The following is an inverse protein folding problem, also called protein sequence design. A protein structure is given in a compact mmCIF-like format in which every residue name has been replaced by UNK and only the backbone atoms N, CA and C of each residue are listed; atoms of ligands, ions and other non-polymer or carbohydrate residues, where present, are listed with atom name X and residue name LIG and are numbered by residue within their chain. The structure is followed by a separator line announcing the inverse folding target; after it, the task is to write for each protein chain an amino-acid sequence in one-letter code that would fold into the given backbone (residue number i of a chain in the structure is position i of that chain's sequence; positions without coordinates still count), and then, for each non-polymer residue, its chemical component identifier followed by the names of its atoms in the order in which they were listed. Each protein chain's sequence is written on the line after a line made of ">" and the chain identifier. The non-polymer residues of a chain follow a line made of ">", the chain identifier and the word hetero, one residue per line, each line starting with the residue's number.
data_IF_325442445294
#
_entry.id   IF_325442445294
#
_cell.length_a   1.000
_cell.length_b   1.000
_cell.length_c   1.000
_cell.angle_alpha   90.00
_cell.angle_beta   90.00
_cell.angle_gamma   90.00
#
_symmetry.space_group_name_H-M   'P 1'
#
loop_
_entity.id
_entity.type
_entity.pdbx_description
1 polymer ?
#
# COMPACT_ATOMS: atom_id res chain seq x y z
N UNK A 1 -2.44 -6.56 -17.90
CA UNK A 1 -2.10 -7.24 -16.67
C UNK A 1 -0.85 -6.66 -15.86
N UNK A 2 -1.15 -5.47 -15.42
CA UNK A 2 -0.27 -4.43 -14.72
C UNK A 2 -0.42 -4.72 -13.30
N UNK A 3 -0.29 -5.89 -12.33
CA UNK A 3 -0.65 -6.20 -10.93
C UNK A 3 1.18 -6.04 -10.77
N UNK A 4 0.71 -5.28 -9.43
CA UNK A 4 2.01 -5.43 -8.54
C UNK A 4 2.00 -6.56 -7.99
N UNK A 5 3.38 -6.97 -8.57
CA UNK A 5 3.86 -8.37 -8.31
C UNK A 5 4.89 -8.33 -7.16
N UNK A 6 4.30 -8.78 -5.78
CA UNK A 6 5.78 -8.57 -4.62
C UNK A 6 7.16 -9.12 -4.92
N UNK A 7 7.06 -10.26 -5.30
CA UNK A 7 8.27 -10.74 -5.79
C UNK A 7 9.16 -10.03 -7.05
N UNK A 8 8.26 -9.09 -7.35
CA UNK A 8 9.22 -7.92 -8.92
C UNK A 8 9.46 -6.81 -7.79
N UNK A 9 8.66 -6.40 -6.98
CA UNK A 9 9.17 -4.99 -5.69
C UNK A 9 10.12 -5.30 -5.12
N UNK A 10 10.19 -6.30 -4.30
CA UNK A 10 11.40 -7.07 -3.49
C UNK A 10 12.15 -7.36 -4.53
N UNK A 11 12.25 -7.74 -5.53
CA UNK A 11 13.62 -7.62 -6.72
C UNK A 11 14.26 -6.31 -7.11
N UNK A 12 12.82 -5.21 -7.14
CA UNK A 12 13.78 -3.94 -7.21
C UNK A 12 13.59 -3.24 -6.28
N UNK A 13 13.48 -3.40 -5.46
CA UNK A 13 14.01 -3.05 -4.00
C UNK A 13 15.53 -3.11 -3.25
N UNK A 14 15.62 -4.59 -3.97
CA UNK A 14 16.73 -5.34 -3.63
C UNK A 14 16.40 -5.81 -1.80
N UNK A 15 15.10 -6.48 -1.61
CA UNK A 15 15.19 -7.09 -0.38
C UNK A 15 14.16 -8.10 -0.55
N UNK A 16 14.50 -8.94 0.40
CA UNK A 16 13.65 -10.20 0.47
C UNK A 16 11.75 -9.79 0.80
N UNK A 17 11.48 -11.03 -0.47
CA UNK A 17 9.63 -11.06 0.03
C UNK A 17 9.71 -11.23 1.22
N UNK A 18 8.47 -10.42 1.58
CA UNK A 18 7.81 -10.39 3.47
C UNK A 18 8.74 -9.54 3.83
N UNK A 19 9.81 -8.55 3.65
CA UNK A 19 10.17 -7.45 4.21
C UNK A 19 9.23 -6.36 4.55
N UNK A 20 9.50 -6.06 5.65
CA UNK A 20 8.78 -4.92 6.02
C UNK A 20 9.04 -3.58 4.79
N UNK A 21 7.84 -2.97 4.21
CA UNK A 21 8.02 -1.83 3.73
C UNK A 21 7.98 -0.40 4.06
N UNK A 22 9.33 -0.19 4.41
CA UNK A 22 9.68 1.12 4.81
C UNK A 22 10.04 1.99 3.59
N UNK A 23 10.53 3.64 4.04
CA UNK A 23 10.79 4.41 2.68
C UNK A 23 11.74 4.09 2.15
N UNK A 24 12.48 3.79 2.86
CA UNK A 24 13.93 3.40 1.70
C UNK A 24 13.58 1.98 0.36
N UNK A 25 12.88 1.21 1.11
CA UNK A 25 12.15 0.23 -0.23
C UNK A 25 11.04 1.01 -1.23
N UNK A 26 10.12 2.04 -0.32
CA UNK A 26 9.73 2.65 -1.49
C UNK A 26 10.80 3.89 -2.42
N UNK A 27 11.88 4.35 -1.65
CA UNK A 27 12.48 5.51 -2.87
C UNK A 27 13.16 4.80 -3.77
N UNK A 28 13.27 2.99 -3.34
CA UNK A 28 14.36 2.18 -4.53
C UNK A 28 12.88 2.10 -5.82
N UNK A 29 11.74 1.81 -5.30
CA UNK A 29 11.02 1.06 -6.40
C UNK A 29 10.40 2.62 -7.32
N UNK A 30 10.30 4.37 -6.52
CA UNK A 30 9.76 4.84 -7.61
C UNK A 30 10.86 5.99 -8.00
N UNK A 31 12.39 5.29 -7.45
CA UNK A 31 13.68 6.02 -8.22
C UNK A 31 14.04 7.15 -7.38
N UNK A 32 13.46 7.51 -6.48
CA UNK A 32 13.32 9.12 -5.65
C UNK A 32 14.60 8.69 -4.67
N UNK A 33 15.80 8.90 -5.42
CA UNK A 33 16.73 9.33 -4.31
C UNK A 33 16.83 9.87 -2.90
N UNK A 34 16.03 10.83 -2.79
CA UNK A 34 15.93 11.57 -1.58
C UNK A 34 15.03 10.54 -0.42
N UNK A 35 14.16 9.64 -0.96
CA UNK A 35 13.44 8.90 -0.19
C UNK A 35 14.82 8.01 0.48
N UNK A 36 15.54 7.11 -0.56
CA UNK A 36 16.36 6.40 -0.37
C UNK A 36 18.00 6.13 0.14
N UNK A 37 18.01 7.76 0.08
CA UNK A 37 19.71 8.18 0.30
C UNK A 37 19.87 8.97 1.67
N UNK A 38 18.79 9.65 2.17
CA UNK A 38 18.60 9.69 3.35
C UNK A 38 17.58 8.92 4.34
N UNK A 39 18.39 8.20 5.58
CA UNK A 39 17.49 7.70 6.51
C UNK A 39 16.46 8.85 6.91
N UNK A 40 15.34 8.43 6.62
CA UNK A 40 14.55 9.27 7.41
C UNK A 40 14.70 9.05 8.78
N UNK A 41 15.22 9.84 9.49
CA UNK A 41 15.64 10.22 10.52
C UNK A 41 14.26 9.82 11.67
N UNK A 42 13.17 10.09 11.50
CA UNK A 42 11.65 9.53 11.75
C UNK A 42 11.08 8.70 10.43
N UNK A 43 10.92 7.61 10.71
CA UNK A 43 10.03 6.66 10.07
C UNK A 43 8.65 6.47 10.60
N UNK A 44 8.75 7.01 11.87
CA UNK A 44 7.68 7.18 12.31
C UNK A 44 6.47 8.47 11.83
N UNK A 45 7.00 9.15 11.18
CA UNK A 45 6.23 10.68 10.36
C UNK A 45 5.20 9.92 8.86
N UNK A 46 6.18 9.02 8.44
CA UNK A 46 5.61 8.31 7.49
C UNK A 46 4.77 7.47 6.68
N UNK A 47 3.40 8.37 6.36
CA UNK A 47 2.36 7.72 6.33
C UNK A 47 2.10 6.87 5.13
N UNK A 48 1.62 5.93 5.12
CA UNK A 48 1.19 5.01 3.75
C UNK A 48 -0.07 5.25 3.17
N UNK A 49 -0.27 5.14 2.01
CA UNK A 49 -2.01 4.38 2.06
C UNK A 49 -2.09 3.92 1.01
N UNK A 50 -2.84 2.93 1.04
CA UNK A 50 -3.07 1.39 0.29
C UNK A 50 -4.11 1.95 -0.31
N UNK A 51 -3.81 1.60 -1.91
CA UNK A 51 -4.93 1.67 -3.05
C UNK A 51 -5.18 0.44 -3.54
N UNK A 52 -6.53 -0.06 -3.51
CA UNK A 52 -6.91 -1.51 -3.94
C UNK A 52 -7.30 -1.04 -5.65
N UNK A 53 -6.90 -0.98 -6.27
CA UNK A 53 -6.91 -0.92 -8.08
C UNK A 53 -8.27 -2.02 -8.52
N UNK A 54 -9.04 -1.39 -9.50
CA UNK A 54 -9.82 -2.20 -10.40
C UNK A 54 -11.18 -3.05 -9.29
N UNK A 55 -11.50 -2.32 -8.46
CA UNK A 55 -12.71 -2.71 -7.77
C UNK A 55 -14.03 -2.21 -8.47
N UNK A 56 -13.96 -2.81 -9.59
CA UNK A 56 -15.34 -2.97 -10.98
C UNK A 56 -16.70 -3.26 -10.82
N UNK A 57 -16.70 -4.83 -10.13
CA UNK A 57 -18.18 -5.44 -9.30
C UNK A 57 -18.18 -5.69 -8.09
N UNK A 58 -19.34 -6.32 -7.67
CA UNK A 58 -19.23 -6.90 -6.07
C UNK A 58 -18.51 -7.85 -5.57
N UNK A 59 -17.88 -8.53 -6.91
CA UNK A 59 -16.95 -10.10 -6.32
C UNK A 59 -15.78 -9.16 -5.81
N UNK A 60 -15.31 -8.62 -6.65
CA UNK A 60 -14.21 -7.37 -6.74
C UNK A 60 -14.26 -6.78 -5.11
N UNK A 61 -15.26 -6.21 -5.03
CA UNK A 61 -15.72 -5.59 -3.63
C UNK A 61 -15.41 -6.01 -2.56
N UNK A 62 -15.95 -7.35 -1.99
CA UNK A 62 -15.77 -8.38 -1.46
C UNK A 62 -14.31 -8.88 -1.18
N UNK A 63 -13.21 -8.88 -2.09
CA UNK A 63 -11.71 -9.43 -2.28
C UNK A 63 -11.00 -8.21 -1.73
N UNK A 64 -11.45 -6.69 -2.16
CA UNK A 64 -11.24 -5.75 -1.87
C UNK A 64 -11.10 -5.35 0.31
N UNK A 65 -12.32 -5.94 0.79
CA UNK A 65 -12.54 -5.97 2.00
C UNK A 65 -12.02 -6.58 2.70
N UNK A 66 -11.36 -7.89 2.25
CA UNK A 66 -10.79 -8.88 2.87
C UNK A 66 -9.27 -8.45 2.72
N UNK A 67 -8.69 -8.14 1.89
CA UNK A 67 -7.40 -7.40 1.51
C UNK A 67 -7.41 -5.98 2.91
N UNK A 68 -8.76 -4.87 2.57
CA UNK A 68 -8.56 -3.91 3.85
C UNK A 68 -8.60 -4.33 4.89
N UNK A 69 -8.98 -5.98 5.49
CA UNK A 69 -8.46 -6.30 6.82
C UNK A 69 -7.48 -6.72 6.99
N UNK A 70 -7.04 -7.92 6.12
CA UNK A 70 -5.52 -8.20 6.31
C UNK A 70 -4.65 -6.69 6.36
N UNK A 71 -4.54 -5.76 5.92
CA UNK A 71 -3.99 -4.65 5.80
C UNK A 71 -4.09 -4.30 7.11
N UNK A 72 -5.48 -4.32 7.66
CA UNK A 72 -5.66 -3.16 9.18
C UNK A 72 -5.13 -4.14 10.35
N UNK A 73 -5.03 -5.57 9.88
CA UNK A 73 -4.36 -6.54 11.17
C UNK A 73 -3.18 -6.34 10.56
N UNK A 74 -2.27 -6.54 9.59
CA UNK A 74 -0.73 -6.67 9.35
C UNK A 74 -0.49 -5.60 9.19
N UNK A 75 -0.64 -4.29 8.38
CA UNK A 75 -0.40 -2.93 7.87
C UNK A 75 0.30 -2.26 9.07
N UNK A 76 1.56 -1.62 8.65
CA UNK A 76 2.52 -1.01 10.33
C UNK A 76 2.37 0.83 9.48
N UNK A 77 1.62 1.36 9.53
CA UNK A 77 1.80 2.89 9.26
C UNK A 77 1.00 3.59 7.92
N UNK A 78 -0.02 2.49 7.52
CA UNK A 78 -0.97 2.35 6.95
C UNK A 78 -2.29 3.52 7.56
N UNK A 79 -2.50 4.81 7.20
CA UNK A 79 -3.74 5.57 7.81
C UNK A 79 -4.85 4.83 7.33
N UNK A 80 -5.00 4.53 5.84
CA UNK A 80 -6.28 4.57 4.76
C UNK A 80 -6.21 3.73 3.63
N UNK A 81 -6.85 2.88 3.45
CA UNK A 81 -7.41 2.21 2.22
C UNK A 81 -8.38 3.04 1.69
N UNK A 82 -7.63 3.09 0.21
CA UNK A 82 -8.76 3.80 -0.75
C UNK A 82 -9.12 2.88 -1.95
N UNK A 83 -10.09 2.59 -2.43
CA UNK A 83 -10.56 2.12 -3.98
C UNK A 83 -10.77 2.96 -5.18
N UNK A 84 -10.34 2.11 -6.34
CA UNK A 84 -10.49 2.71 -7.58
C UNK A 84 -10.67 1.74 -8.74
N UNK A 85 -11.64 2.33 -9.25
CA UNK A 85 -12.73 1.19 -9.97
C UNK A 85 -13.84 1.89 -10.47
N UNK A 86 -14.57 1.35 -11.82
CA UNK A 86 -15.95 1.66 -12.21
C UNK A 86 -17.51 0.96 -11.01
N UNK A 87 -16.75 0.29 -10.30
CA UNK A 87 -17.54 -0.30 -9.13
C UNK A 87 -18.43 0.63 -8.52
N UNK A 88 -19.24 -0.62 -7.43
CA UNK A 88 -20.45 0.02 -6.60
C UNK A 88 -19.85 1.31 -5.72
N UNK A 89 -18.74 1.33 -5.09
CA UNK A 89 -18.21 2.24 -4.52
C UNK A 89 -17.84 3.88 -4.89
N UNK A 90 -17.51 3.60 -6.56
CA UNK A 90 -17.32 4.58 -7.17
C UNK A 90 -15.52 4.75 -6.78
N UNK A 91 -14.62 5.71 -7.60
CA UNK A 91 -13.49 5.79 -7.83
C UNK A 91 -13.09 6.83 -6.99
N UNK A 92 -11.89 6.63 -6.20
CA UNK A 92 -11.27 7.41 -5.14
C UNK A 92 -12.35 7.33 -3.60
N UNK A 93 -13.01 6.51 -3.21
CA UNK A 93 -13.88 6.11 -1.90
C UNK A 93 -13.08 5.02 -1.35
N UNK A 94 -12.77 5.84 0.19
CA UNK A 94 -11.92 5.19 1.31
C UNK A 94 -13.22 4.11 1.80
N UNK A 95 -12.45 2.51 1.73
CA UNK A 95 -13.52 1.58 2.01
C UNK A 95 -13.09 1.71 3.65
N UNK A 96 -11.50 2.14 4.27
CA UNK A 96 -11.31 2.07 5.50
C UNK A 96 -10.29 2.47 5.76
N UNK A 97 -10.86 3.52 7.35
CA UNK A 97 -9.76 4.58 7.82
C UNK A 97 -9.14 3.28 8.95
N UNK A 98 -7.73 3.61 9.17
CA UNK A 98 -7.01 2.64 10.18
C UNK A 98 -6.65 3.76 11.21
N UNK A 99 -7.50 3.90 12.55
CA UNK A 99 -6.62 4.39 13.72
C UNK A 99 -5.66 3.73 13.81
N UNK A 100 -4.99 4.70 14.28
CA UNK A 100 -3.89 4.50 14.85
C UNK A 100 -2.67 4.06 14.19
N UNK A 101 -1.65 5.32 13.80
CA UNK A 101 -0.49 5.08 13.28
C UNK A 101 0.03 6.20 14.67
N UNK A 102 0.74 6.28 15.37
CA UNK A 102 1.49 7.00 16.68
C UNK A 102 1.54 8.23 15.71
#
# INVERSE_FOLDING_TARGET
>A
DQVCRADIVAQVAGVELGSAVGPEVVGRIVGSKALWCHALSDSSETRFYAVINKVDTEETLRAAEDIAESVATHGHGVEAVFLTGEGPSGRGTVLKKLKGAP
#
